data_IF_487436805770
#
_entry.id   IF_487436805770
#
_cell.length_a   1.000
_cell.length_b   1.000
_cell.length_c   1.000
_cell.angle_alpha   90.00
_cell.angle_beta   90.00
_cell.angle_gamma   90.00
#
_symmetry.space_group_name_H-M   'P 1'
#
loop_
_entity.id
_entity.type
_entity.pdbx_description
1 polymer ?
#
# COMPACT_ATOMS: atom_id res chain seq x y z
N UNK A 1 42.54 37.37 -6.81
CA UNK A 1 41.24 37.98 -6.57
C UNK A 1 40.14 36.95 -6.38
N UNK A 2 39.54 36.73 -5.27
CA UNK A 2 38.81 35.97 -4.76
C UNK A 2 37.34 36.18 -5.12
N UNK A 3 36.37 34.62 -5.51
CA UNK A 3 34.89 34.75 -5.79
C UNK A 3 34.49 35.06 -4.80
N UNK A 4 33.02 36.08 -4.94
CA UNK A 4 32.48 36.78 -3.85
C UNK A 4 31.47 35.45 -3.47
N UNK A 5 31.29 35.32 -2.06
CA UNK A 5 30.08 34.45 -1.01
C UNK A 5 28.58 34.46 -1.62
N UNK A 6 27.81 33.71 -1.61
CA UNK A 6 26.32 33.68 -1.64
C UNK A 6 25.94 34.01 -0.29
N UNK A 7 25.13 34.97 0.26
CA UNK A 7 24.53 35.86 1.12
C UNK A 7 23.69 34.65 1.43
N UNK A 8 24.02 34.33 3.04
CA UNK A 8 22.98 32.90 3.85
C UNK A 8 21.96 33.84 4.44
N UNK A 9 21.40 32.63 4.49
CA UNK A 9 19.89 32.58 5.45
C UNK A 9 19.56 33.52 6.09
N UNK A 10 17.93 33.66 6.60
CA UNK A 10 17.24 34.41 7.61
C UNK A 10 16.44 33.47 7.80
N UNK A 11 16.57 33.04 9.05
CA UNK A 11 14.91 32.93 9.74
C UNK A 11 14.72 30.69 10.01
N UNK A 12 15.22 30.39 10.26
CA UNK A 12 14.63 29.49 10.89
C UNK A 12 13.52 29.81 12.22
N UNK A 13 12.62 29.71 11.94
CA UNK A 13 11.32 29.95 13.22
C UNK A 13 11.36 28.73 13.73
N UNK A 14 11.74 28.72 14.95
CA UNK A 14 11.83 27.96 15.84
C UNK A 14 10.33 27.23 16.51
N UNK A 15 9.72 26.54 16.37
CA UNK A 15 8.53 25.84 17.01
C UNK A 15 8.13 26.39 18.65
N UNK A 16 7.69 27.50 18.18
CA UNK A 16 7.17 28.10 19.23
C UNK A 16 5.67 26.88 20.19
N UNK A 17 5.96 26.10 21.05
CA UNK A 17 5.29 25.41 22.43
C UNK A 17 4.62 26.83 22.82
N UNK A 18 3.42 27.07 22.10
CA UNK A 18 2.49 28.42 22.95
C UNK A 18 1.42 27.65 22.90
N UNK A 19 0.87 27.19 23.94
CA UNK A 19 -0.63 26.85 24.23
C UNK A 19 -1.82 27.60 23.83
N UNK A 20 -2.50 26.91 23.20
CA UNK A 20 -3.65 28.19 22.21
C UNK A 20 -4.54 27.71 23.31
N UNK A 21 -4.61 28.67 24.60
CA UNK A 21 -5.66 28.87 25.24
C UNK A 21 -6.62 30.26 24.62
N UNK A 22 -7.05 29.96 23.47
CA UNK A 22 -8.53 30.65 23.08
C UNK A 22 -9.41 29.93 22.28
N UNK A 23 -10.69 29.82 22.75
CA UNK A 23 -11.55 29.48 21.43
C UNK A 23 -11.69 29.75 20.09
N UNK A 24 -11.41 29.34 19.49
CA UNK A 24 -11.41 29.81 17.99
C UNK A 24 -12.86 30.66 18.09
N UNK A 25 -13.17 31.66 17.37
CA UNK A 25 -14.54 32.32 16.92
C UNK A 25 -15.03 31.84 15.81
N UNK A 26 -16.04 30.98 15.74
CA UNK A 26 -16.83 30.27 15.12
C UNK A 26 -17.18 31.06 13.55
N UNK A 27 -16.85 30.61 12.25
CA UNK A 27 -16.91 31.26 11.32
C UNK A 27 -18.23 30.83 10.38
N UNK A 28 -19.19 31.68 9.79
CA UNK A 28 -20.15 31.15 8.94
C UNK A 28 -19.55 31.03 7.85
N UNK A 29 -20.14 30.49 6.74
CA UNK A 29 -19.82 30.24 5.28
C UNK A 29 -19.86 31.40 4.66
N UNK A 30 -19.13 31.72 3.50
CA UNK A 30 -19.74 32.31 2.47
C UNK A 30 -21.03 31.63 1.39
N UNK A 31 -21.73 32.05 0.85
CA UNK A 31 -22.93 31.69 -0.02
C UNK A 31 -22.07 31.24 -1.60
N UNK A 32 -21.26 32.20 -1.94
CA UNK A 32 -20.98 31.72 -3.50
C UNK A 32 -19.54 32.45 -3.57
N UNK A 33 -18.82 31.88 -4.33
CA UNK A 33 -17.75 32.67 -5.14
C UNK A 33 -17.79 33.04 -5.99
N UNK A 34 -16.91 34.37 -6.56
CA UNK A 34 -16.61 35.02 -7.95
C UNK A 34 -16.02 34.15 -8.87
N UNK A 35 -16.96 34.16 -9.77
CA UNK A 35 -15.86 33.29 -11.12
C UNK A 35 -14.60 33.18 -11.10
N UNK A 36 -13.64 34.63 -11.10
CA UNK A 36 -12.48 34.72 -11.08
C UNK A 36 -11.34 33.74 -10.39
N UNK A 37 -12.11 34.27 -8.95
CA UNK A 37 -11.36 33.41 -7.63
C UNK A 37 -12.13 31.85 -8.19
N UNK A 38 -13.10 30.99 -8.35
CA UNK A 38 -13.21 29.60 -8.63
C UNK A 38 -12.56 29.63 -9.62
N UNK A 39 -12.23 29.71 -11.10
CA UNK A 39 -11.47 29.81 -12.40
C UNK A 39 -9.93 29.87 -11.54
N UNK A 40 -9.84 30.60 -10.44
CA UNK A 40 -8.27 30.62 -10.81
C UNK A 40 -7.75 29.63 -9.57
N UNK A 41 -8.65 29.69 -8.70
CA UNK A 41 -8.43 28.41 -7.25
C UNK A 41 -8.76 27.23 -7.61
N UNK A 42 -9.59 27.09 -8.09
CA UNK A 42 -9.72 25.34 -9.10
C UNK A 42 -9.22 25.22 -10.19
N UNK A 43 -8.42 25.81 -10.73
CA UNK A 43 -7.71 25.18 -12.17
C UNK A 43 -6.87 24.25 -11.12
N UNK A 44 -6.97 22.90 -12.04
CA UNK A 44 -6.72 21.68 -11.98
C UNK A 44 -4.72 21.73 -12.41
N UNK A 45 -3.77 22.59 -12.22
CA UNK A 45 -2.76 22.53 -12.59
C UNK A 45 -1.96 21.33 -12.03
N UNK A 46 -0.72 20.43 -12.98
CA UNK A 46 0.15 19.84 -11.82
C UNK A 46 1.14 20.72 -11.24
N UNK A 47 1.59 21.59 -11.25
CA UNK A 47 2.28 22.59 -10.23
C UNK A 47 1.42 23.71 -10.31
N UNK A 48 1.59 24.40 -9.19
CA UNK A 48 0.74 25.97 -9.13
C UNK A 48 1.69 26.69 -8.36
N UNK A 49 2.18 28.01 -8.64
CA UNK A 49 2.63 28.98 -7.70
C UNK A 49 1.48 30.04 -7.24
N UNK A 50 1.87 30.76 -6.58
CA UNK A 50 0.89 31.78 -6.04
C UNK A 50 -0.54 31.52 -5.73
N UNK A 51 -0.93 30.89 -5.74
CA UNK A 51 -2.36 30.19 -4.87
C UNK A 51 -2.06 29.96 -3.55
N UNK A 52 -2.04 31.15 -2.59
CA UNK A 52 -2.00 31.14 -1.14
C UNK A 52 -3.06 30.97 -0.38
N UNK A 53 -4.40 30.79 -0.81
CA UNK A 53 -5.58 30.50 -0.28
C UNK A 53 -6.27 28.84 -1.41
N UNK A 54 -6.77 27.97 0.41
CA UNK A 54 -7.76 26.91 -0.55
C UNK A 54 -8.89 27.67 0.42
N UNK A 55 -9.92 27.11 -0.57
CA UNK A 55 -11.17 27.21 -0.89
C UNK A 55 -11.70 25.67 -0.25
N UNK A 56 -12.97 25.67 0.40
CA UNK A 56 -13.81 24.68 0.48
C UNK A 56 -15.38 24.85 0.29
N UNK A 57 -15.47 24.31 -0.89
CA UNK A 57 -16.75 24.00 -0.96
C UNK A 57 -17.33 22.81 0.01
N UNK A 58 -18.61 22.87 0.61
CA UNK A 58 -18.89 21.88 0.61
C UNK A 58 -20.74 21.89 0.71
N UNK A 59 -21.03 20.40 0.78
CA UNK A 59 -22.23 20.04 1.03
C UNK A 59 -22.59 19.07 2.26
N UNK A 60 -24.05 19.37 2.82
CA UNK A 60 -23.60 18.54 4.35
C UNK A 60 -25.63 17.93 3.53
N UNK A 61 -25.48 16.90 3.69
CA UNK A 61 -27.07 15.69 3.11
C UNK A 61 -27.24 15.11 4.64
N UNK A 62 -28.46 15.60 5.05
CA UNK A 62 -29.12 14.55 6.29
C UNK A 62 -29.88 13.83 6.21
N UNK A 63 -29.78 12.26 6.69
CA UNK A 63 -30.47 11.70 6.71
C UNK A 63 -31.38 11.58 7.98
N UNK A 64 -32.56 11.78 8.31
CA UNK A 64 -33.62 11.22 9.22
C UNK A 64 -34.33 10.16 8.98
N UNK A 65 -34.57 9.37 9.46
CA UNK A 65 -35.72 8.01 9.42
C UNK A 65 -35.87 7.65 8.03
N UNK A 66 -34.70 7.75 7.11
CA UNK A 66 -34.79 6.74 5.89
C UNK A 66 -35.48 8.26 4.62
N UNK A 67 -35.53 9.24 4.95
CA UNK A 67 -35.49 10.47 3.56
C UNK A 67 -34.60 11.32 3.87
N UNK A 68 -33.95 11.95 2.80
CA UNK A 68 -33.64 13.41 2.95
C UNK A 68 -34.37 14.41 3.45
N UNK A 69 -33.72 15.13 4.42
CA UNK A 69 -34.56 15.97 4.81
C UNK A 69 -34.36 17.58 4.98
N UNK A 70 -32.43 18.17 4.39
CA UNK A 70 -32.57 18.57 3.71
C UNK A 70 -30.80 19.06 3.64
N UNK A 71 -30.39 19.51 3.06
CA UNK A 71 -29.10 20.09 2.21
C UNK A 71 -28.65 21.28 3.04
N UNK A 72 -27.48 21.33 3.82
CA UNK A 72 -26.73 22.90 3.60
C UNK A 72 -25.59 23.01 2.96
N UNK A 73 -25.31 23.95 2.47
CA UNK A 73 -24.18 23.94 1.65
C UNK A 73 -23.22 25.61 1.92
N UNK A 74 -22.36 25.60 1.77
CA UNK A 74 -21.69 26.72 1.83
C UNK A 74 -20.36 26.72 0.98
N UNK A 75 -19.46 27.67 1.08
CA UNK A 75 -17.86 27.71 1.27
C UNK A 75 -17.56 28.49 2.28
N UNK A 76 -16.02 27.68 2.74
CA UNK A 76 -14.93 28.08 3.54
C UNK A 76 -13.77 28.42 2.43
N UNK A 77 -13.02 29.45 3.38
CA UNK A 77 -11.80 29.39 2.64
C UNK A 77 -10.52 30.10 3.81
N UNK A 78 -9.88 29.58 3.48
CA UNK A 78 -8.42 29.71 4.67
C UNK A 78 -8.01 31.24 5.56
N UNK A 79 -7.71 31.25 5.94
CA UNK A 79 -7.07 32.62 7.28
C UNK A 79 -5.64 32.50 7.05
N UNK A 80 -4.82 33.50 6.52
CA UNK A 80 -3.56 33.64 6.03
C UNK A 80 -3.46 33.90 7.68
N UNK A 81 -2.39 32.81 8.19
CA UNK A 81 -1.73 32.77 9.59
C UNK A 81 -2.89 32.14 10.67
N UNK A 82 -4.07 31.56 10.52
CA UNK A 82 -4.82 31.23 11.64
C UNK A 82 -5.47 30.20 11.49
N UNK A 83 -6.10 29.88 10.29
CA UNK A 83 -7.50 28.65 10.27
C UNK A 83 -7.04 27.80 8.60
N UNK A 84 -7.06 26.83 8.71
CA UNK A 84 -7.19 26.15 7.13
C UNK A 84 -8.59 25.85 6.73
N UNK A 85 -9.14 25.70 5.81
CA UNK A 85 -10.80 25.54 5.81
C UNK A 85 -11.20 24.53 6.34
N UNK A 86 -10.43 23.66 6.19
CA UNK A 86 -11.36 22.32 6.23
C UNK A 86 -11.29 22.49 8.42
N UNK A 87 -10.55 23.33 8.92
CA UNK A 87 -10.64 22.88 10.59
C UNK A 87 -11.48 23.92 10.68
N UNK A 88 -11.48 25.29 10.07
CA UNK A 88 -12.99 26.25 10.00
C UNK A 88 -14.26 25.73 9.38
N UNK A 89 -14.37 24.53 8.92
CA UNK A 89 -15.71 23.63 8.72
C UNK A 89 -15.94 22.89 9.89
N UNK A 90 -14.95 22.46 10.30
CA UNK A 90 -14.64 21.28 11.40
C UNK A 90 -15.38 22.03 12.74
N UNK A 91 -15.05 23.18 13.09
CA UNK A 91 -15.22 23.70 14.05
C UNK A 91 -16.81 24.43 14.28
N UNK A 92 -17.29 24.79 13.28
CA UNK A 92 -18.72 25.39 12.60
C UNK A 92 -19.33 24.13 12.98
N UNK A 93 -19.34 23.09 12.40
CA UNK A 93 -20.23 21.99 11.92
C UNK A 93 -20.51 21.34 13.37
N UNK A 94 -19.05 21.10 14.32
CA UNK A 94 -19.80 21.30 15.90
C UNK A 94 -19.92 21.61 16.57
N UNK A 95 -20.29 23.15 15.81
CA UNK A 95 -21.02 24.14 17.06
C UNK A 95 -22.36 24.17 16.38
N UNK A 96 -22.79 24.12 15.57
CA UNK A 96 -23.65 24.85 14.71
C UNK A 96 -24.59 23.53 14.18
N UNK A 97 -24.17 22.36 13.66
CA UNK A 97 -25.05 21.29 12.65
C UNK A 97 -24.78 20.10 13.30
N UNK A 98 -23.76 19.89 14.15
CA UNK A 98 -23.77 18.11 13.93
C UNK A 98 -24.41 18.00 15.87
N UNK A 99 -25.49 16.68 15.33
CA UNK A 99 -26.12 16.15 16.39
C UNK A 99 -25.92 14.78 16.47
N UNK A 100 -26.14 13.34 17.60
CA UNK A 100 -25.93 12.41 17.85
C UNK A 100 -26.92 11.65 17.22
N UNK A 101 -28.33 12.16 16.98
CA UNK A 101 -29.48 11.06 16.20
C UNK A 101 -29.67 11.48 15.28
N UNK A 102 -28.69 12.42 14.37
CA UNK A 102 -28.85 12.49 12.35
C UNK A 102 -27.56 11.85 12.17
N UNK A 103 -27.72 11.27 10.58
CA UNK A 103 -26.59 10.69 9.65
C UNK A 103 -26.31 11.31 8.62
N UNK A 104 -24.89 11.78 8.75
CA UNK A 104 -24.96 13.03 8.07
C UNK A 104 -23.61 12.44 6.70
N UNK A 105 -23.79 12.74 5.20
CA UNK A 105 -23.25 12.56 4.03
C UNK A 105 -22.34 14.18 4.24
N UNK A 106 -21.33 14.43 4.28
CA UNK A 106 -20.19 15.43 3.91
C UNK A 106 -19.63 15.30 3.01
N UNK A 107 -19.74 16.37 1.62
CA UNK A 107 -18.76 16.37 0.46
C UNK A 107 -18.03 17.31 0.36
N UNK A 108 -17.34 17.35 0.27
CA UNK A 108 -15.84 18.65 0.19
C UNK A 108 -15.31 18.67 -0.88
N UNK A 109 -15.67 19.86 -1.72
CA UNK A 109 -14.43 20.36 -3.26
C UNK A 109 -13.24 20.95 -2.20
N UNK A 110 -12.44 20.62 -2.57
CA UNK A 110 -11.57 21.42 -2.02
C UNK A 110 -10.27 21.97 -3.60
N UNK A 111 -10.04 23.57 -3.36
CA UNK A 111 -8.99 23.64 -4.19
C UNK A 111 -7.60 23.24 -4.16
N UNK A 112 -7.19 22.53 -2.73
CA UNK A 112 -5.83 21.62 -2.81
C UNK A 112 -6.08 21.03 -1.67
N UNK A 113 -5.61 19.58 -1.97
CA UNK A 113 -6.04 18.65 -0.70
C UNK A 113 -5.49 18.64 0.33
N UNK A 114 -6.20 18.42 1.55
CA UNK A 114 -5.57 19.23 3.16
C UNK A 114 -3.88 18.32 3.30
N UNK A 115 -3.59 19.24 4.26
CA UNK A 115 -2.38 19.29 4.90
C UNK A 115 -2.67 17.99 6.16
N UNK A 116 -1.28 17.80 6.00
CA UNK A 116 -1.09 16.20 7.46
C UNK A 116 -1.64 16.91 8.40
N UNK A 117 -1.45 17.92 9.29
CA UNK A 117 -2.45 18.60 10.09
C UNK A 117 -3.79 18.91 10.32
N UNK A 118 -4.19 19.19 9.31
CA UNK A 118 -5.95 19.08 8.59
C UNK A 118 -6.27 17.68 8.57
N UNK A 119 -5.27 16.55 7.86
CA UNK A 119 -5.86 15.25 7.90
C UNK A 119 -5.64 14.13 8.81
N UNK A 120 -4.95 14.68 10.09
CA UNK A 120 -5.54 14.48 11.66
C UNK A 120 -6.20 14.54 12.15
N UNK A 121 -6.81 15.84 12.23
CA UNK A 121 -8.05 16.44 12.95
C UNK A 121 -9.12 15.95 12.38
N UNK A 122 -9.09 16.00 11.07
CA UNK A 122 -10.16 15.42 10.14
C UNK A 122 -10.78 13.97 10.32
N UNK A 123 -9.41 13.20 10.13
CA UNK A 123 -9.70 11.72 10.74
C UNK A 123 -9.81 11.47 12.28
N UNK A 124 -9.39 12.51 13.51
CA UNK A 124 -9.86 12.44 14.81
C UNK A 124 -11.24 12.72 14.77
N UNK A 125 -11.98 13.66 14.49
CA UNK A 125 -13.24 13.99 14.15
C UNK A 125 -14.19 13.39 13.60
N UNK A 126 -13.85 11.70 12.73
CA UNK A 126 -14.45 11.11 12.15
C UNK A 126 -14.61 9.89 12.81
N UNK A 127 -13.38 9.82 13.74
CA UNK A 127 -13.03 8.41 14.91
C UNK A 127 -14.55 8.83 15.92
N UNK A 128 -14.23 9.97 16.24
CA UNK A 128 -15.38 10.46 17.35
C UNK A 128 -16.84 10.83 16.97
N UNK A 129 -16.99 10.86 15.28
CA UNK A 129 -18.33 10.85 15.20
C UNK A 129 -18.72 9.84 14.32
N UNK A 130 -19.27 8.79 14.83
CA UNK A 130 -19.32 7.33 13.41
C UNK A 130 -20.76 7.80 12.69
N UNK A 131 -21.21 8.81 13.40
CA UNK A 131 -22.50 9.32 12.30
C UNK A 131 -22.37 9.82 10.44
N UNK A 132 -21.53 10.16 10.95
CA UNK A 132 -20.91 10.84 9.81
C UNK A 132 -19.84 10.13 8.82
N UNK A 133 -19.79 10.33 7.57
CA UNK A 133 -19.57 9.85 6.08
C UNK A 133 -19.26 11.20 5.68
N UNK A 134 -17.84 10.87 4.93
CA UNK A 134 -16.82 12.33 4.24
C UNK A 134 -16.18 12.10 3.33
N UNK A 135 -16.36 12.29 2.37
CA UNK A 135 -16.47 12.43 0.94
C UNK A 135 -15.37 13.38 0.51
N UNK A 136 -14.34 13.99 0.17
CA UNK A 136 -13.11 14.96 -0.68
C UNK A 136 -13.23 14.66 -2.33
N UNK A 137 -13.43 15.61 -2.42
CA UNK A 137 -12.87 15.73 -3.92
C UNK A 137 -11.84 16.78 -4.12
N UNK A 138 -10.07 16.90 -3.77
CA UNK A 138 -9.79 17.73 -4.17
C UNK A 138 -9.34 18.04 -6.00
N UNK A 139 -9.14 19.47 -6.49
CA UNK A 139 -8.91 19.98 -7.67
C UNK A 139 -7.44 19.54 -7.63
N UNK A 140 -6.10 19.65 -6.57
CA UNK A 140 -5.36 19.87 -6.65
C UNK A 140 -4.53 18.91 -5.80
N UNK A 141 -3.30 18.14 -5.58
CA UNK A 141 -3.12 17.43 -4.60
C UNK A 141 -1.67 18.47 -3.68
N UNK A 142 -1.56 18.62 -2.53
CA UNK A 142 -1.02 19.64 -1.71
C UNK A 142 0.30 19.03 -1.36
N UNK A 143 1.65 19.34 -2.02
CA UNK A 143 2.97 18.80 -1.53
C UNK A 143 2.98 17.98 -1.79
N UNK A 144 2.42 17.02 -2.75
CA UNK A 144 2.29 15.42 -3.12
C UNK A 144 3.36 14.76 -2.97
N UNK A 145 5.04 14.98 -3.50
CA UNK A 145 5.94 14.82 -3.26
C UNK A 145 6.65 14.56 -2.09
N UNK A 146 5.89 15.74 -0.97
CA UNK A 146 6.46 15.32 0.07
C UNK A 146 5.86 14.01 1.28
N UNK A 147 6.79 13.38 1.89
CA UNK A 147 6.16 11.74 2.68
C UNK A 147 4.92 12.10 3.28
N UNK A 148 5.51 13.02 4.25
CA UNK A 148 4.09 13.36 5.31
C UNK A 148 2.91 13.35 5.01
N UNK A 149 2.56 14.44 3.47
CA UNK A 149 1.45 14.91 2.96
C UNK A 149 1.08 13.60 2.29
N UNK A 150 1.28 12.73 2.09
CA UNK A 150 1.25 11.18 1.30
C UNK A 150 0.70 10.66 2.19
N UNK A 151 1.18 10.27 3.49
CA UNK A 151 0.56 10.04 5.25
C UNK A 151 -0.56 10.77 5.35
N UNK A 152 -0.63 11.79 5.19
CA UNK A 152 -1.90 11.87 6.04
C UNK A 152 -3.39 11.75 5.02
N UNK A 153 -3.07 12.13 3.40
CA UNK A 153 -4.05 11.38 2.42
C UNK A 153 -4.32 10.01 2.75
N UNK A 154 -3.12 9.18 2.92
CA UNK A 154 -3.95 7.96 3.57
C UNK A 154 -4.31 7.60 4.69
N UNK A 155 -3.90 8.31 6.01
CA UNK A 155 -4.65 8.64 7.00
C UNK A 155 -6.47 8.29 7.19
N UNK A 156 -6.82 9.58 6.09
CA UNK A 156 -7.95 9.74 5.43
C UNK A 156 -8.79 8.67 5.03
N UNK A 157 -7.96 7.78 4.08
CA UNK A 157 -8.70 6.68 3.23
C UNK A 157 -8.82 5.74 4.42
N UNK A 158 -7.98 5.14 5.52
CA UNK A 158 -7.84 4.38 6.18
C UNK A 158 -9.15 4.43 7.02
N UNK A 159 -9.62 5.71 7.01
CA UNK A 159 -10.46 6.36 8.42
C UNK A 159 -12.12 6.14 7.63
N UNK A 160 -12.44 5.35 6.44
CA UNK A 160 -13.05 5.39 5.44
C UNK A 160 -13.56 6.62 4.66
N UNK A 161 -12.52 7.91 4.69
CA UNK A 161 -13.28 8.86 3.98
C UNK A 161 -12.64 8.43 2.56
N UNK A 162 -13.92 8.93 1.98
CA UNK A 162 -13.06 8.69 0.34
C UNK A 162 -12.85 10.06 -0.27
N UNK A 163 -11.44 10.02 -0.66
CA UNK A 163 -10.72 11.00 -1.17
C UNK A 163 -10.23 10.33 -2.48
N UNK A 164 -10.76 11.71 -3.53
CA UNK A 164 -10.91 11.68 -5.20
C UNK A 164 -9.91 13.11 -5.52
N UNK A 165 -10.01 12.30 -7.12
CA UNK A 165 -9.77 14.30 -7.45
C UNK A 165 -10.78 14.71 -8.24
N UNK A 166 -11.13 16.30 -8.20
CA UNK A 166 -12.11 16.50 -8.64
C UNK A 166 -12.14 16.31 -10.69
N UNK A 167 -13.06 15.50 -11.15
CA UNK A 167 -12.98 15.71 -12.68
C UNK A 167 -14.07 16.48 -13.38
N UNK A 168 -14.10 16.50 -14.70
CA UNK A 168 -14.83 17.44 -15.09
C UNK A 168 -16.07 17.91 -14.53
N UNK A 169 -17.04 16.53 -14.62
CA UNK A 169 -18.37 16.85 -13.96
C UNK A 169 -18.38 17.41 -12.32
N UNK A 170 -17.68 17.08 -11.64
CA UNK A 170 -17.10 17.90 -10.27
C UNK A 170 -17.50 19.28 -10.20
N UNK A 171 -15.93 19.81 -11.25
CA UNK A 171 -16.14 21.42 -12.16
C UNK A 171 -17.29 21.47 -12.51
N UNK A 172 -18.03 21.18 -12.89
CA UNK A 172 -19.17 21.34 -13.89
C UNK A 172 -20.22 21.80 -12.31
N UNK A 173 -20.23 21.04 -11.57
CA UNK A 173 -20.93 20.68 -10.54
C UNK A 173 -20.75 22.20 -9.57
N UNK A 174 -19.66 22.44 -9.15
CA UNK A 174 -18.75 23.32 -8.60
C UNK A 174 -19.60 24.83 -8.97
N UNK A 175 -19.49 25.06 -10.21
CA UNK A 175 -19.60 26.13 -10.93
C UNK A 175 -20.98 26.52 -11.16
N UNK A 176 -21.97 25.65 -10.98
CA UNK A 176 -23.01 25.24 -10.57
C UNK A 176 -23.84 26.02 -9.78
N UNK A 177 -23.19 25.04 -8.61
CA UNK A 177 -23.82 25.42 -6.79
C UNK A 177 -22.98 26.53 -6.78
N UNK A 178 -21.74 26.59 -6.27
CA UNK A 178 -20.80 27.47 -5.51
C UNK A 178 -20.11 28.58 -6.05
N UNK A 179 -20.82 29.19 -7.14
CA UNK A 179 -20.40 29.91 -8.34
C UNK A 179 -21.12 31.03 -8.64
N UNK A 180 -21.41 32.10 -8.44
CA UNK A 180 -21.86 33.11 -8.85
C UNK A 180 -21.99 33.55 -10.25
N UNK A 181 -22.48 32.70 -11.43
CA UNK A 181 -22.33 32.51 -12.21
C UNK A 181 -22.86 33.08 -13.43
N UNK A 182 -23.58 34.08 -13.18
CA UNK A 182 -25.06 34.86 -13.79
C UNK A 182 -25.86 33.67 -15.47
N UNK A 183 -25.97 32.55 -15.09
CA UNK A 183 -26.21 31.67 -16.27
C UNK A 183 -25.36 31.55 -16.98
N UNK A 184 -24.30 31.70 -16.99
CA UNK A 184 -22.85 31.55 -17.94
C UNK A 184 -22.17 30.40 -17.43
N UNK A 185 -22.10 29.43 -18.75
CA UNK A 185 -21.94 27.51 -18.54
C UNK A 185 -20.79 27.57 -18.34
N UNK A 186 -19.98 26.67 -17.38
CA UNK A 186 -18.69 26.39 -17.31
C UNK A 186 -18.02 25.88 -18.36
N UNK A 187 -16.70 26.99 -18.47
CA UNK A 187 -15.56 26.76 -19.26
C UNK A 187 -14.49 25.91 -18.83
N UNK A 188 -14.10 24.73 -19.50
CA UNK A 188 -12.79 24.31 -18.84
C UNK A 188 -11.69 24.98 -19.46
N UNK A 189 -10.48 24.75 -18.44
CA UNK A 189 -9.62 25.55 -18.85
C UNK A 189 -8.67 24.50 -19.68
N UNK A 190 -7.39 24.82 -20.32
CA UNK A 190 -6.57 24.16 -21.49
C UNK A 190 -5.97 23.29 -20.60
N UNK A 191 -5.96 21.80 -20.69
CA UNK A 191 -5.53 20.59 -20.26
C UNK A 191 -6.02 20.11 -19.21
N UNK A 192 -7.70 20.42 -18.82
CA UNK A 192 -8.19 19.83 -17.46
C UNK A 192 -8.11 18.77 -17.69
N UNK A 193 -8.21 17.85 -18.64
CA UNK A 193 -8.69 16.25 -18.97
C UNK A 193 -7.46 15.80 -19.01
N UNK A 194 -5.98 16.44 -19.25
CA UNK A 194 -4.33 15.61 -19.02
C UNK A 194 -4.23 16.10 -17.93
N UNK A 195 -4.57 17.40 -16.94
CA UNK A 195 -3.94 17.29 -15.76
C UNK A 195 -4.65 16.09 -14.37
N UNK A 196 -5.98 15.77 -14.72
CA UNK A 196 -6.68 15.30 -14.30
C UNK A 196 -6.58 13.63 -14.02
N UNK A 197 -6.12 12.79 -15.42
CA UNK A 197 -5.52 11.78 -15.15
C UNK A 197 -4.42 11.93 -14.50
N UNK A 198 -3.60 13.10 -14.78
CA UNK A 198 -2.32 12.83 -14.34
C UNK A 198 -1.98 12.84 -12.49
N UNK A 199 -3.13 13.92 -12.06
CA UNK A 199 -3.38 13.88 -10.73
C UNK A 199 -4.12 12.25 -9.77
N UNK A 200 -4.77 11.69 -10.87
CA UNK A 200 -5.85 10.39 -10.17
C UNK A 200 -4.66 9.67 -10.32
N UNK A 201 -3.72 9.37 -11.48
CA UNK A 201 -2.22 8.46 -11.04
C UNK A 201 -2.06 8.83 -10.19
N UNK A 202 -1.28 10.23 -9.57
CA UNK A 202 -0.82 10.29 -9.02
C UNK A 202 -1.35 9.98 -7.62
N UNK A 203 -2.19 10.15 -7.27
CA UNK A 203 -3.13 9.99 -6.26
C UNK A 203 -3.34 8.48 -5.71
N UNK A 204 -3.68 7.33 -7.16
CA UNK A 204 -3.66 6.53 -6.57
C UNK A 204 -1.98 5.60 -6.54
N UNK A 205 -1.16 6.08 -6.55
CA UNK A 205 -0.01 5.77 -6.06
C UNK A 205 0.58 6.20 -4.65
N UNK A 206 -0.20 6.96 -4.31
CA UNK A 206 0.14 7.82 -3.13
C UNK A 206 -1.16 7.21 -2.03
N UNK A 207 -2.22 6.92 -2.27
CA UNK A 207 -2.77 6.21 -1.44
C UNK A 207 -3.13 4.17 -1.57
N UNK A 208 -2.30 3.80 -3.28
CA UNK A 208 -1.94 2.90 -3.46
C UNK A 208 -0.47 2.49 -2.80
N UNK A 209 0.21 2.96 -1.97
CA UNK A 209 1.23 2.76 -1.04
C UNK A 209 1.11 1.82 0.09
N UNK A 210 -0.32 1.40 -0.03
CA UNK A 210 -0.27 0.51 1.08
C UNK A 210 -1.10 -0.84 -0.05
N UNK A 211 -1.23 -0.85 -1.17
CA UNK A 211 -1.64 -1.85 -1.64
C UNK A 211 -1.55 -1.70 -3.22
N UNK A 212 -0.17 -1.96 -3.68
CA UNK A 212 0.84 -1.84 -4.76
C UNK A 212 -0.37 -3.59 -5.61
N UNK A 213 -1.55 -3.41 -5.87
CA UNK A 213 -2.33 -4.58 -6.56
C UNK A 213 -1.85 -4.78 -7.91
N UNK A 214 -1.38 -6.68 -7.61
CA UNK A 214 -0.72 -6.85 -9.68
C UNK A 214 -2.06 -6.76 -10.02
N UNK A 215 -1.57 -6.51 -11.73
CA UNK A 215 -2.36 -6.67 -12.40
C UNK A 215 -2.90 -7.69 -12.56
N UNK A 216 -4.01 -8.29 -13.39
CA UNK A 216 -4.82 -9.41 -13.07
C UNK A 216 -3.80 -10.60 -14.33
N UNK A 217 -3.20 -9.99 -15.38
CA UNK A 217 -2.83 -10.25 -16.06
C UNK A 217 -0.93 -11.05 -15.48
N UNK A 218 -0.25 -10.06 -14.75
CA UNK A 218 0.92 -10.48 -13.75
C UNK A 218 0.65 -11.15 -12.74
N UNK A 219 -0.34 -11.51 -12.24
CA UNK A 219 -0.92 -12.35 -11.27
C UNK A 219 -0.65 -13.95 -12.03
N UNK A 220 -1.74 -14.21 -13.23
CA UNK A 220 -1.53 -15.20 -13.74
C UNK A 220 -0.72 -15.93 -14.25
N UNK A 221 0.38 -14.72 -14.84
CA UNK A 221 1.98 -15.23 -15.71
C UNK A 221 3.01 -16.03 -14.71
N UNK A 222 2.82 -15.21 -13.52
CA UNK A 222 3.90 -15.13 -12.48
C UNK A 222 3.48 -16.31 -11.47
N UNK A 223 2.06 -15.98 -10.77
CA UNK A 223 1.70 -16.84 -10.25
C UNK A 223 1.60 -18.48 -10.27
N UNK A 224 1.64 -18.65 -11.65
CA UNK A 224 1.27 -19.58 -12.64
C UNK A 224 2.40 -20.95 -11.75
N UNK A 225 1.72 -22.03 -11.77
CA UNK A 225 2.12 -23.12 -11.22
C UNK A 225 2.63 -24.44 -12.16
N UNK A 226 2.40 -24.40 -13.13
CA UNK A 226 2.45 -24.82 -14.36
C UNK A 226 3.93 -25.08 -14.58
N UNK A 227 4.62 -26.64 -14.73
CA UNK A 227 6.25 -26.76 -15.10
C UNK A 227 6.39 -25.54 -16.45
N UNK A 228 5.52 -25.51 -17.28
CA UNK A 228 6.24 -25.16 -18.76
C UNK A 228 5.48 -23.91 -18.83
N UNK A 229 6.38 -22.99 -19.16
CA UNK A 229 5.18 -20.81 -19.17
C UNK A 229 4.50 -21.46 -20.79
N UNK A 230 3.28 -21.10 -21.00
CA UNK A 230 2.35 -21.14 -22.30
C UNK A 230 2.60 -20.13 -23.20
N UNK A 231 2.71 -20.25 -24.48
CA UNK A 231 2.32 -19.39 -25.34
C UNK A 231 1.64 -18.13 -24.83
N UNK A 232 1.74 -16.94 -25.30
CA UNK A 232 3.33 -16.47 -25.50
C UNK A 232 4.84 -16.59 -24.59
N UNK A 233 5.62 -17.38 -24.40
CA UNK A 233 6.43 -17.12 -23.94
C UNK A 233 7.29 -15.74 -22.98
N UNK A 234 7.23 -16.46 -21.50
CA UNK A 234 7.52 -14.81 -21.12
C UNK A 234 8.51 -15.02 -20.00
N UNK A 235 9.33 -14.24 -19.02
CA UNK A 235 10.34 -14.03 -18.45
C UNK A 235 9.68 -14.73 -16.87
N UNK A 236 9.41 -15.60 -16.52
CA UNK A 236 9.15 -15.58 -15.00
C UNK A 236 9.82 -14.70 -13.87
N UNK A 237 9.54 -13.92 -12.62
CA UNK A 237 10.02 -13.00 -12.11
C UNK A 237 9.64 -13.80 -10.38
N UNK A 238 10.84 -13.18 -9.85
CA UNK A 238 9.91 -13.42 -8.14
C UNK A 238 9.22 -12.49 -7.77
N UNK A 239 7.80 -12.73 -7.01
CA UNK A 239 7.06 -11.89 -6.52
C UNK A 239 7.01 -12.77 -4.79
N UNK A 240 7.02 -11.83 -4.05
CA UNK A 240 6.23 -12.05 -2.74
C UNK A 240 5.32 -11.03 -2.25
N UNK A 241 4.30 -11.62 -2.25
CA UNK A 241 2.89 -10.72 -1.73
C UNK A 241 2.78 -11.12 -0.06
N UNK A 242 2.69 -10.45 0.77
CA UNK A 242 2.40 -10.30 2.46
C UNK A 242 1.51 -10.16 3.00
N UNK A 243 0.87 -10.47 4.18
CA UNK A 243 0.24 -9.96 4.86
C UNK A 243 0.95 -10.39 6.15
N UNK A 244 0.76 -9.02 6.70
CA UNK A 244 0.86 -8.93 8.45
C UNK A 244 -0.47 -8.50 9.22
N UNK A 245 -0.87 -9.78 9.96
CA UNK A 245 -1.79 -9.43 11.10
C UNK A 245 -1.29 -9.80 12.62
N UNK A 246 -2.45 -9.37 13.32
CA UNK A 246 -2.29 -8.89 14.56
C UNK A 246 -3.07 -9.90 15.36
N UNK A 247 -3.11 -11.00 16.16
CA UNK A 247 -3.87 -11.91 16.64
C UNK A 247 -5.20 -12.05 16.34
N UNK A 248 -5.75 -10.99 16.51
CA UNK A 248 -7.24 -10.48 17.20
C UNK A 248 -7.51 -10.40 15.44
N UNK A 249 -6.88 -10.52 14.09
CA UNK A 249 -7.33 -11.20 12.41
C UNK A 249 -7.21 -10.08 11.97
N UNK A 250 -6.83 -8.80 12.72
CA UNK A 250 -6.52 -7.31 11.97
C UNK A 250 -5.34 -7.26 11.20
N UNK A 251 -5.57 -7.18 9.57
CA UNK A 251 -4.60 -6.89 8.83
C UNK A 251 -3.88 -5.51 9.30
N UNK A 252 -2.60 -5.13 9.74
CA UNK A 252 -1.63 -4.42 10.01
C UNK A 252 -1.50 -3.40 9.01
N UNK A 253 -0.55 -4.30 7.49
CA UNK A 253 0.06 -3.90 6.93
C UNK A 253 0.10 -4.91 5.58
N UNK A 254 -0.17 -4.55 4.25
CA UNK A 254 0.43 -5.94 3.50
C UNK A 254 0.46 -4.92 2.48
N UNK A 255 1.17 -5.81 1.72
CA UNK A 255 1.64 -5.41 0.14
C UNK A 255 2.51 -6.67 -0.73
N UNK A 256 2.92 -6.01 -2.14
CA UNK A 256 3.67 -7.34 -2.89
C UNK A 256 5.32 -6.32 -2.92
N UNK A 257 6.13 -7.34 -3.35
CA UNK A 257 7.59 -7.17 -3.86
C UNK A 257 7.93 -7.86 -5.05
N UNK A 258 8.18 -7.18 -6.01
CA UNK A 258 9.26 -7.99 -7.10
C UNK A 258 10.50 -7.62 -6.64
N UNK A 259 11.35 -9.04 -7.04
CA UNK A 259 12.85 -9.02 -7.17
C UNK A 259 13.34 -7.73 -8.28
N UNK A 260 14.49 -7.41 -7.92
CA UNK A 260 14.85 -5.98 -8.74
C UNK A 260 16.72 -6.61 -8.94
N UNK A 261 17.28 -5.92 -9.76
CA UNK A 261 18.27 -6.29 -9.33
C UNK A 261 19.75 -5.98 -8.96
N UNK A 262 19.96 -7.00 -8.04
CA UNK A 262 21.33 -7.46 -7.21
C UNK A 262 20.21 -7.62 -5.81
N UNK A 263 18.81 -7.33 -5.64
CA UNK A 263 17.43 -7.42 -4.30
C UNK A 263 16.87 -8.32 -4.71
N UNK A 264 16.61 -9.46 -3.83
CA UNK A 264 15.74 -10.83 -3.96
C UNK A 264 14.15 -10.12 -3.32
N UNK A 265 13.25 -10.65 -3.47
CA UNK A 265 11.80 -10.12 -3.21
C UNK A 265 11.78 -10.38 -1.38
N UNK A 266 12.43 -11.29 -1.04
CA UNK A 266 12.68 -11.68 0.45
C UNK A 266 13.42 -10.50 1.39
N UNK A 267 14.69 -9.99 0.76
CA UNK A 267 15.51 -8.90 1.29
C UNK A 267 14.80 -7.78 1.52
N UNK A 268 13.98 -7.44 0.33
CA UNK A 268 12.62 -6.26 0.94
C UNK A 268 12.04 -6.52 1.49
N UNK A 269 11.21 -7.90 1.39
CA UNK A 269 10.44 -7.83 2.64
C UNK A 269 10.61 -7.53 4.03
N UNK A 270 11.96 -8.44 3.91
CA UNK A 270 12.78 -8.15 5.36
C UNK A 270 12.81 -6.46 5.88
N UNK A 271 13.28 -5.86 4.95
CA UNK A 271 13.65 -4.33 5.22
C UNK A 271 12.25 -3.72 5.52
N UNK A 272 11.16 -4.23 4.82
CA UNK A 272 9.61 -3.50 5.07
C UNK A 272 9.24 -3.76 6.60
N UNK A 273 9.21 -5.29 6.81
CA UNK A 273 8.81 -5.22 7.97
C UNK A 273 9.46 -4.73 9.33
N UNK A 274 11.01 -4.82 9.27
CA UNK A 274 12.19 -3.55 10.15
C UNK A 274 11.19 -2.79 9.91
N UNK A 275 10.78 -1.56 9.65
CA UNK A 275 10.63 -0.57 8.86
C UNK A 275 9.50 -0.10 10.21
N UNK A 276 8.54 -1.21 10.00
CA UNK A 276 7.37 -1.10 11.11
C UNK A 276 7.55 -0.64 12.16
N UNK A 277 8.66 -1.69 12.98
CA UNK A 277 8.59 -1.05 14.38
C UNK A 277 7.42 -1.75 15.43
N UNK A 278 7.52 -2.86 14.98
CA UNK A 278 6.06 -3.33 15.54
C UNK A 278 6.37 -3.32 17.20
N UNK A 279 5.04 -3.73 17.83
CA UNK A 279 5.35 -3.37 19.30
C UNK A 279 5.84 -4.97 19.69
N UNK A 280 7.37 -5.02 20.67
CA UNK A 280 7.70 -6.40 20.78
C UNK A 280 7.09 -6.86 21.41
N UNK A 281 5.43 -6.45 21.90
CA UNK A 281 4.99 -7.43 23.67
C UNK A 281 3.87 -7.73 22.58
N UNK A 282 3.16 -7.46 21.45
CA UNK A 282 2.33 -7.91 20.69
C UNK A 282 2.50 -9.03 20.11
N UNK A 283 1.96 -10.19 19.75
CA UNK A 283 2.57 -11.22 18.59
C UNK A 283 1.57 -10.83 17.62
N UNK A 284 2.33 -11.28 15.98
CA UNK A 284 2.10 -11.04 15.10
C UNK A 284 2.67 -12.29 14.19
N UNK A 285 1.26 -12.45 13.42
CA UNK A 285 1.13 -13.57 12.24
C UNK A 285 1.76 -13.00 10.52
N UNK A 286 2.41 -13.47 10.38
CA UNK A 286 2.73 -13.01 8.51
C UNK A 286 2.68 -14.19 7.90
N UNK A 287 1.67 -14.05 6.78
CA UNK A 287 1.54 -15.19 5.42
C UNK A 287 1.89 -14.46 4.44
N UNK A 288 3.25 -15.30 3.32
CA UNK A 288 4.05 -14.82 2.84
C UNK A 288 3.35 -15.87 1.44
N UNK A 289 2.70 -14.87 0.15
CA UNK A 289 2.54 -16.26 -0.68
C UNK A 289 3.74 -15.58 -2.26
N UNK A 290 4.68 -16.55 -2.27
CA UNK A 290 6.23 -16.15 -2.70
C UNK A 290 5.80 -17.43 -4.39
N UNK A 291 5.84 -16.89 -5.87
CA UNK A 291 5.87 -16.96 -6.78
C UNK A 291 7.31 -18.52 -6.72
N UNK A 292 8.31 -18.52 -6.23
CA UNK A 292 9.35 -19.64 -5.91
C UNK A 292 9.33 -19.47 -5.05
N UNK A 293 9.83 -20.57 -4.34
CA UNK A 293 10.35 -21.27 -2.82
C UNK A 293 11.78 -20.06 -2.94
N UNK A 294 12.39 -19.90 -1.38
CA UNK A 294 13.16 -18.57 -1.50
C UNK A 294 14.59 -19.49 -1.73
N UNK A 295 15.34 -18.81 -1.97
CA UNK A 295 16.92 -19.39 -2.17
C UNK A 295 17.86 -19.97 -0.79
N UNK A 296 18.94 -20.01 -1.09
CA UNK A 296 19.50 -20.75 0.18
C UNK A 296 20.03 -19.58 0.92
N UNK A 297 20.39 -18.39 0.50
CA UNK A 297 20.46 -16.98 1.09
C UNK A 297 19.43 -16.27 1.96
N UNK A 298 18.69 -16.79 0.65
CA UNK A 298 17.10 -16.06 1.36
C UNK A 298 16.75 -16.53 2.63
N UNK A 299 16.83 -17.69 2.61
CA UNK A 299 16.23 -18.69 3.60
C UNK A 299 17.07 -18.74 4.52
N UNK A 300 18.60 -18.21 4.81
CA UNK A 300 19.06 -17.96 5.74
C UNK A 300 18.53 -16.45 6.24
N UNK A 301 18.62 -15.67 5.24
CA UNK A 301 17.81 -14.39 6.03
C UNK A 301 16.69 -13.93 6.76
N UNK A 302 16.00 -14.91 6.36
CA UNK A 302 14.40 -15.49 6.88
C UNK A 302 14.78 -16.13 8.28
N UNK A 303 15.85 -16.80 8.49
CA UNK A 303 15.69 -17.30 9.87
C UNK A 303 16.40 -16.35 10.85
N UNK A 304 17.57 -15.60 10.59
CA UNK A 304 17.48 -14.72 11.29
C UNK A 304 17.23 -13.69 11.47
N UNK A 305 15.87 -13.17 10.52
CA UNK A 305 14.86 -12.57 10.76
C UNK A 305 13.68 -12.85 11.68
N UNK A 306 13.95 -13.90 11.39
CA UNK A 306 12.37 -14.66 12.70
C UNK A 306 13.13 -15.00 14.08
N UNK A 307 14.47 -15.74 14.37
CA UNK A 307 15.30 -16.34 15.36
C UNK A 307 15.85 -14.63 16.29
N UNK A 308 15.88 -13.29 15.69
CA UNK A 308 15.69 -12.18 16.05
C UNK A 308 14.22 -11.39 16.67
N UNK A 309 13.16 -11.90 16.34
CA UNK A 309 12.02 -11.43 16.92
C UNK A 309 10.62 -12.25 17.31
N UNK A 310 11.18 -12.98 18.73
CA UNK A 310 10.11 -14.06 19.16
C UNK A 310 8.20 -13.81 18.93
N UNK A 311 8.20 -12.36 18.84
CA UNK A 311 7.16 -12.29 18.51
C UNK A 311 6.39 -12.46 17.17
N UNK A 312 6.87 -12.77 16.37
CA UNK A 312 6.55 -12.93 14.50
C UNK A 312 6.62 -14.56 14.33
N UNK A 313 5.61 -14.98 14.01
CA UNK A 313 5.29 -16.18 13.12
C UNK A 313 5.04 -16.28 11.88
N UNK A 314 5.75 -16.35 10.96
CA UNK A 314 6.12 -16.27 9.61
C UNK A 314 5.43 -18.01 8.70
N UNK A 315 4.89 -17.58 7.80
CA UNK A 315 3.94 -18.53 6.85
C UNK A 315 4.42 -18.30 5.13
N UNK A 316 4.99 -19.03 4.67
CA UNK A 316 5.33 -19.04 3.37
C UNK A 316 4.85 -20.48 2.28
N UNK A 317 3.54 -19.72 1.37
CA UNK A 317 2.99 -20.25 0.53
C UNK A 317 3.74 -20.00 -0.77
N UNK A 318 4.19 -20.84 -1.46
CA UNK A 318 4.82 -21.10 -2.61
C UNK A 318 4.54 -21.93 -3.66
N UNK A 319 4.27 -20.67 -4.78
CA UNK A 319 3.34 -21.62 -5.92
C UNK A 319 4.12 -22.39 -6.61
N UNK A 320 5.86 -22.55 -7.04
CA UNK A 320 6.41 -23.70 -6.85
C UNK A 320 8.13 -23.42 -6.35
N UNK A 321 8.50 -24.70 -6.58
CA UNK A 321 10.40 -24.72 -5.71
C UNK A 321 11.01 -24.23 -6.67
N UNK A 322 12.37 -23.69 -5.95
CA UNK A 322 13.32 -23.04 -6.98
C UNK A 322 14.71 -24.01 -6.76
N UNK A 323 15.31 -24.54 -8.00
CA UNK A 323 15.85 -25.51 -7.94
C UNK A 323 15.85 -26.71 -6.88
N UNK A 324 14.96 -27.11 -7.00
CA UNK A 324 14.52 -28.13 -5.64
C UNK A 324 15.58 -29.55 -5.88
N UNK A 325 15.86 -29.66 -7.23
CA UNK A 325 17.24 -30.63 -7.67
C UNK A 325 18.08 -30.68 -6.91
N UNK A 326 18.49 -29.12 -6.53
CA UNK A 326 19.82 -29.03 -6.28
C UNK A 326 20.13 -29.46 -4.50
N UNK A 327 20.81 -29.93 -3.49
CA UNK A 327 20.82 -30.24 -2.17
C UNK A 327 20.92 -28.89 -1.44
N UNK A 328 21.57 -28.01 -2.05
CA UNK A 328 22.10 -26.54 -1.15
C UNK A 328 20.12 -26.32 -0.94
N UNK A 329 20.04 -26.23 -2.00
CA UNK A 329 18.17 -25.51 -2.05
C UNK A 329 17.33 -26.12 -1.36
N UNK A 330 17.66 -27.15 -1.20
CA UNK A 330 16.56 -28.54 -0.24
C UNK A 330 16.98 -27.91 0.96
N UNK A 331 18.57 -27.69 1.82
CA UNK A 331 19.28 -27.62 3.05
C UNK A 331 18.43 -26.32 3.48
N UNK A 332 17.91 -25.12 2.51
CA UNK A 332 17.79 -23.76 2.67
C UNK A 332 16.62 -23.88 3.46
N UNK A 333 15.39 -24.87 2.41
CA UNK A 333 13.74 -25.02 2.76
C UNK A 333 14.04 -25.85 4.46
N UNK A 334 14.68 -26.69 4.66
CA UNK A 334 14.70 -27.79 5.75
C UNK A 334 14.85 -26.73 6.93
N UNK A 335 16.17 -26.11 6.89
CA UNK A 335 16.50 -24.72 7.67
C UNK A 335 15.48 -23.51 8.41
N UNK A 336 14.43 -22.96 7.20
CA UNK A 336 13.20 -22.51 7.61
C UNK A 336 11.97 -23.83 8.60
N UNK A 337 12.39 -24.53 8.26
CA UNK A 337 11.45 -25.80 8.78
C UNK A 337 12.05 -25.99 10.60
N UNK A 338 12.86 -26.55 10.80
CA UNK A 338 13.72 -26.21 11.78
C UNK A 338 13.65 -24.70 12.28
N UNK A 339 13.69 -23.38 12.00
CA UNK A 339 13.53 -22.56 12.41
C UNK A 339 11.45 -22.45 12.76
N UNK A 340 11.19 -23.18 13.00
CA UNK A 340 9.69 -22.98 13.18
C UNK A 340 8.66 -22.08 11.98
N UNK A 341 9.49 -21.69 10.97
CA UNK A 341 8.59 -21.65 9.98
C UNK A 341 7.99 -22.17 9.01
N UNK A 342 6.77 -21.94 8.74
CA UNK A 342 6.20 -22.88 8.04
C UNK A 342 6.59 -22.47 6.61
N UNK A 343 6.79 -23.51 6.05
CA UNK A 343 6.94 -23.61 4.28
C UNK A 343 5.82 -24.20 3.64
N UNK A 344 4.60 -24.28 2.88
CA UNK A 344 3.99 -25.01 2.27
C UNK A 344 3.60 -24.17 0.53
N UNK A 345 3.22 -25.29 -0.11
CA UNK A 345 2.66 -24.86 -1.42
C UNK A 345 1.34 -24.45 -1.52
N UNK A 346 1.06 -23.58 -2.48
CA UNK A 346 -0.08 -22.67 -2.39
C UNK A 346 -1.14 -23.97 -3.30
N UNK A 347 -2.19 -24.10 -2.15
CA UNK A 347 -3.73 -24.83 -3.14
C UNK A 347 -4.20 -24.05 -3.35
N UNK A 348 -5.59 -24.85 -4.14
CA UNK A 348 -6.75 -23.43 -4.67
C UNK A 348 -6.92 -22.40 -3.36
N UNK A 349 -7.24 -22.74 -2.27
CA UNK A 349 -7.60 -21.56 -1.31
C UNK A 349 -6.58 -20.66 -1.50
N UNK A 350 -5.12 -20.83 -1.24
CA UNK A 350 -3.77 -19.82 -1.19
C UNK A 350 -4.16 -19.09 -2.80
N UNK A 351 -4.05 -19.34 -3.57
CA UNK A 351 -4.35 -18.83 -4.83
C UNK A 351 -5.53 -17.87 -4.83
N UNK A 352 -6.42 -18.37 -4.55
CA UNK A 352 -8.08 -17.52 -4.18
C UNK A 352 -7.66 -16.34 -3.17
N UNK A 353 -7.04 -16.68 -1.93
CA UNK A 353 -6.52 -16.00 -0.71
C UNK A 353 -5.89 -14.36 -1.50
N UNK A 354 -4.56 -14.99 -1.91
CA UNK A 354 -3.43 -13.89 -3.11
C UNK A 354 -4.92 -13.33 -3.97
N UNK A 355 -5.42 -13.62 -4.72
CA UNK A 355 -6.14 -13.01 -5.85
C UNK A 355 -6.93 -11.82 -5.11
N UNK A 356 -7.87 -12.49 -4.23
CA UNK A 356 -8.48 -11.34 -3.38
C UNK A 356 -8.04 -10.20 -2.85
N UNK A 357 -6.79 -10.32 -1.97
CA UNK A 357 -6.10 -9.49 -1.22
C UNK A 357 -5.09 -8.56 -1.99
N UNK A 358 -4.67 -9.10 -3.03
CA UNK A 358 -3.37 -8.69 -3.82
C UNK A 358 -3.72 -8.22 -5.62
N UNK A 359 -4.83 -8.88 -5.86
CA UNK A 359 -5.12 -8.74 -7.32
C UNK A 359 -5.90 -7.31 -7.79
N UNK A 360 -6.09 -6.35 -8.44
CA UNK A 360 -6.98 -5.68 -9.71
C UNK A 360 -8.17 -6.90 -9.88
N UNK A 361 -8.62 -7.38 -9.30
CA UNK A 361 -9.65 -8.46 -9.76
C UNK A 361 -10.69 -7.64 -10.02
N UNK A 362 -11.08 -6.13 -10.05
CA UNK A 362 -12.31 -5.69 -10.34
C UNK A 362 -13.66 -6.08 -10.37
N UNK A 363 -13.35 -6.95 -8.76
CA UNK A 363 -14.62 -7.60 -8.35
C UNK A 363 -15.03 -9.27 -9.33
N UNK A 364 -13.91 -9.74 -9.42
CA UNK A 364 -13.92 -10.54 -10.82
C UNK A 364 -13.52 -11.62 -9.81
N UNK A 365 -13.92 -13.46 -9.84
CA UNK A 365 -13.52 -14.20 -8.89
C UNK A 365 -12.43 -15.10 -9.20
N UNK A 366 -11.26 -15.80 -8.93
CA UNK A 366 -10.20 -16.01 -9.38
C UNK A 366 -11.13 -17.47 -10.53
N UNK A 367 -10.00 -17.17 -11.07
CA UNK A 367 -10.16 -18.64 -11.95
C UNK A 367 -9.16 -19.75 -12.11
N UNK A 368 -8.77 -20.85 -11.68
CA UNK A 368 -8.14 -21.94 -11.90
C UNK A 368 -7.55 -21.88 -13.50
N UNK A 369 -6.84 -22.29 -13.30
CA UNK A 369 -5.59 -22.23 -14.68
C UNK A 369 -6.11 -24.16 -14.85
N UNK A 370 -5.97 -24.64 -15.83
CA UNK A 370 -5.97 -26.06 -16.53
C UNK A 370 -4.87 -26.90 -15.34
N UNK A 371 -5.05 -27.91 -14.53
CA UNK A 371 -4.32 -28.74 -14.16
C UNK A 371 -3.89 -27.88 -12.81
N UNK A 372 -4.63 -26.99 -12.38
CA UNK A 372 -3.89 -26.22 -11.05
C UNK A 372 -3.57 -26.97 -9.92
N UNK A 373 -4.89 -27.80 -9.40
CA UNK A 373 -4.80 -28.83 -8.41
C UNK A 373 -3.74 -30.06 -8.46
N UNK A 374 -3.93 -30.47 -9.70
CA UNK A 374 -2.31 -31.75 -9.90
C UNK A 374 -1.61 -31.24 -9.77
N UNK A 375 -1.26 -29.88 -10.51
CA UNK A 375 0.45 -29.86 -10.24
C UNK A 375 0.69 -29.01 -8.84
N UNK A 376 -0.60 -28.88 -7.95
CA UNK A 376 0.35 -28.51 -6.42
C UNK A 376 0.12 -29.24 -5.67
N UNK A 377 -0.73 -30.49 -5.33
CA UNK A 377 0.02 -31.67 -5.18
C UNK A 377 1.14 -32.64 -5.64
N UNK A 378 1.67 -32.48 -6.97
CA UNK A 378 2.60 -32.56 -7.38
C UNK A 378 3.99 -31.93 -6.92
N UNK A 379 3.81 -31.20 -6.56
CA UNK A 379 4.91 -30.01 -5.81
C UNK A 379 4.83 -30.18 -4.32
N UNK A 380 3.64 -29.93 -3.26
CA UNK A 380 3.51 -30.57 -2.58
C UNK A 380 4.10 -31.77 -2.22
N UNK A 381 3.72 -33.14 -2.99
CA UNK A 381 4.43 -34.34 -2.71
C UNK A 381 5.99 -34.26 -2.65
N UNK A 382 6.79 -33.70 -3.04
CA UNK A 382 7.86 -33.15 -4.05
C UNK A 382 8.70 -32.44 -2.62
N UNK A 383 8.18 -31.53 -2.07
CA UNK A 383 8.17 -30.55 -0.83
C UNK A 383 8.22 -31.45 0.16
N UNK A 384 7.08 -32.24 0.42
CA UNK A 384 7.21 -33.29 2.10
C UNK A 384 7.98 -34.20 1.69
N UNK A 385 8.69 -34.81 0.84
CA UNK A 385 10.27 -35.33 0.18
C UNK A 385 11.29 -34.83 0.84
N UNK A 386 11.51 -33.63 0.57
CA UNK A 386 12.49 -32.36 0.92
C UNK A 386 12.46 -32.13 2.52
N UNK A 387 11.44 -32.11 2.85
CA UNK A 387 11.40 -31.49 3.99
C UNK A 387 11.20 -33.08 5.39
N UNK A 388 11.02 -34.07 4.78
CA UNK A 388 11.08 -35.59 5.80
C UNK A 388 12.43 -35.22 6.06
N UNK A 389 12.14 -35.85 7.70
CA UNK A 389 13.72 -36.09 8.75
C UNK A 389 14.66 -37.39 7.85
N UNK A 390 14.21 -37.91 7.50
CA UNK A 390 14.71 -39.56 6.68
C UNK A 390 16.15 -38.88 5.49
N UNK A 391 15.69 -37.81 5.57
CA UNK A 391 17.04 -37.13 4.26
C UNK A 391 18.15 -36.17 5.04
N UNK A 392 17.97 -36.00 6.62
CA UNK A 392 18.62 -35.35 7.41
C UNK A 392 20.14 -35.81 7.48
N UNK A 393 19.89 -37.63 7.82
CA UNK A 393 20.81 -38.49 8.19
C UNK A 393 21.85 -39.27 7.33
N UNK A 394 21.57 -38.79 5.81
CA UNK A 394 22.51 -38.84 5.01
C UNK A 394 24.33 -38.20 5.10
N UNK A 395 24.25 -37.96 6.06
CA UNK A 395 25.58 -36.67 6.91
C UNK A 395 26.84 -37.56 7.33
N UNK A 396 26.93 -39.04 7.56
CA UNK A 396 27.70 -39.63 7.97
C UNK A 396 28.63 -40.43 6.87
N UNK A 397 27.36 -40.78 5.80
CA UNK A 397 28.07 -42.42 4.93
C UNK A 397 28.60 -41.59 3.91
N UNK A 398 28.61 -40.39 3.27
CA UNK A 398 29.40 -40.01 2.34
C UNK A 398 30.86 -39.47 2.22
N UNK A 399 31.07 -39.73 3.17
CA UNK A 399 32.76 -39.55 3.50
C UNK A 399 33.80 -40.80 4.07
N UNK A 400 32.57 -42.01 4.19
CA UNK A 400 33.29 -43.49 4.10
C UNK A 400 33.66 -43.66 3.07
N UNK A 401 32.95 -44.04 1.87
CA UNK A 401 32.95 -44.42 0.68
C UNK A 401 34.35 -43.47 0.00
N UNK A 402 35.00 -42.89 0.31
CA UNK A 402 36.17 -42.28 -0.64
C UNK A 402 37.46 -42.79 0.34
N UNK A 403 37.91 -43.80 0.90
CA UNK A 403 38.76 -44.69 0.54
C UNK A 403 38.73 -45.99 0.07
N UNK A 404 39.14 -45.71 -1.47
CA UNK A 404 39.31 -47.08 -1.66
C UNK A 404 40.76 -46.42 -2.53
N UNK A 405 41.61 -47.02 -2.81
CA UNK A 405 41.92 -48.51 -2.36
C UNK A 405 43.37 -48.95 -2.30
N UNK A 406 43.59 -50.00 -1.67
CA UNK A 406 44.85 -50.71 -1.92
C UNK A 406 45.24 -51.19 -3.10
N UNK A 407 46.17 -51.72 -3.79
CA UNK A 407 46.47 -52.01 -4.83
C UNK A 407 46.44 -53.54 -4.95
N UNK A 408 45.58 -54.12 -5.92
CA UNK A 408 45.45 -55.21 -6.55
C UNK A 408 47.09 -56.08 -7.02
N UNK A 409 47.05 -57.36 -6.94
CA UNK A 409 48.35 -57.62 -7.72
C UNK A 409 48.33 -58.39 -8.86
N UNK A 410 49.70 -57.81 -9.36
CA UNK A 410 50.24 -57.91 -10.75
C UNK A 410 50.72 -59.24 -10.92
N UNK A 411 50.01 -59.74 -12.44
CA UNK A 411 50.20 -61.22 -13.10
C UNK A 411 51.20 -60.88 -13.51
N UNK A 412 52.14 -62.74 -12.60
CA UNK A 412 53.27 -62.30 -13.31
C UNK A 412 52.67 -63.35 -14.69
N UNK A 413 53.78 -62.91 -16.09
CA UNK A 413 53.85 -63.59 -17.46
C UNK A 413 55.43 -63.83 -17.18
N UNK A 414 55.37 -65.05 -17.03
CA UNK A 414 56.58 -66.20 -17.81
C UNK A 414 56.94 -65.70 -19.47
N UNK A 415 57.87 -65.32 -19.64
CA UNK A 415 58.13 -66.04 -20.97
C UNK A 415 59.89 -65.79 -20.77
N UNK A 416 60.21 -67.35 -21.41
CA UNK A 416 61.53 -67.72 -21.28
C UNK A 416 61.97 -67.59 -22.95
N UNK A 417 63.27 -66.86 -23.35
CA UNK A 417 64.38 -67.69 -24.14
C UNK A 417 64.86 -65.91 -24.57
#
# INVERSE_FOLDING_TARGET
>A
MEPQHPRQRAGMGLASKGGCSQRPRIRHPVEWLDRQTFSFHFCNLRFASGRNYTYLCYQVERLKHCSPDSSDWGVFQNWVYSCHAELCFLSWFRAKKLSSYEQYHITWFLSWSPCLSCAEQVVAFLKENRNVRLSIFAARLYYFWKPDYQHGLRMLRHQRAWVRIMSFRDFKYCWKNFVYNQGMPFKPWKKLRKNYQFLVAKLHEILGNTMNLLKTNIFRQQFGNQPRVPQPCYRRKTYLCYQLKQLDGFTLDKGCFQNKKQRHAETRFIDKITSLNLDPNQRYRIICYVTWSPCPACAGELVDFINGQDNLSLQIFASRLYFHWVRVFQRGLQQLQAAQVSVAVMTRSEFEDCWEEFVDNQGMPFESWDKLEQYSESISRRLQRILSPSNWNNLEDSFRDLRLGSPSPSSLRSDSR
#
